data_IF_845689367945
#
_entry.id   IF_845689367945
#
_cell.length_a   1.000
_cell.length_b   1.000
_cell.length_c   1.000
_cell.angle_alpha   90.00
_cell.angle_beta   90.00
_cell.angle_gamma   90.00
#
_symmetry.space_group_name_H-M   'P 1'
#
loop_
_entity.id
_entity.type
_entity.pdbx_description
1 polymer ?
#
# COMPACT_ATOMS: atom_id res chain seq x y z
N UNK A 1 -24.03 -3.84 2.41
CA UNK A 1 -23.79 -5.52 2.55
C UNK A 1 -22.88 -5.59 3.30
N UNK A 2 -22.96 -6.15 5.05
CA UNK A 2 -21.63 -6.34 5.74
C UNK A 2 -20.86 -6.95 5.35
N UNK A 3 -20.11 -7.41 5.52
CA UNK A 3 -18.54 -8.19 4.52
C UNK A 3 -18.00 -8.48 5.82
N UNK A 4 -18.08 -10.16 6.12
CA UNK A 4 -16.92 -10.64 7.42
C UNK A 4 -15.89 -11.01 6.78
N UNK A 5 -14.77 -11.06 7.34
CA UNK A 5 -13.05 -12.03 6.96
C UNK A 5 -12.75 -12.71 8.23
N UNK A 6 -12.84 -13.77 7.13
CA UNK A 6 -12.50 -15.09 8.19
C UNK A 6 -10.88 -14.97 8.44
N UNK A 7 -10.42 -15.92 9.52
CA UNK A 7 -9.09 -15.67 9.60
C UNK A 7 -8.67 -16.37 8.53
N UNK A 8 -8.96 -17.24 8.21
CA UNK A 8 -8.25 -18.06 6.63
C UNK A 8 -8.00 -16.41 5.71
N UNK A 9 -9.45 -16.40 5.52
CA UNK A 9 -8.91 -15.09 4.44
C UNK A 9 -8.07 -13.98 4.44
N UNK A 10 -8.38 -13.33 6.16
CA UNK A 10 -7.10 -12.38 6.65
C UNK A 10 -5.83 -12.69 6.27
N UNK A 11 -5.58 -14.42 6.51
CA UNK A 11 -4.21 -14.86 6.79
C UNK A 11 -3.50 -14.80 5.02
N UNK A 12 -4.57 -15.12 4.07
CA UNK A 12 -4.33 -14.96 2.98
C UNK A 12 -3.87 -14.09 2.18
N UNK A 13 -4.62 -12.82 2.77
CA UNK A 13 -4.06 -10.98 2.16
C UNK A 13 -2.79 -10.49 3.14
N UNK A 14 -2.69 -11.12 3.87
CA UNK A 14 -1.55 -11.18 5.16
C UNK A 14 -0.27 -11.31 4.14
N UNK A 15 -0.45 -12.59 3.96
CA UNK A 15 0.49 -13.60 3.16
C UNK A 15 0.85 -12.96 1.81
N UNK A 16 -0.19 -12.85 1.35
CA UNK A 16 -0.16 -12.61 -0.48
C UNK A 16 0.63 -10.89 -0.10
N UNK A 17 0.14 -9.90 0.20
CA UNK A 17 0.68 -8.35 0.76
C UNK A 17 2.18 -8.55 0.92
N UNK A 18 2.35 -9.63 2.02
CA UNK A 18 3.72 -9.45 2.57
C UNK A 18 4.86 -10.00 1.44
N UNK A 19 4.67 -11.30 0.91
CA UNK A 19 5.23 -11.64 -0.11
C UNK A 19 5.71 -10.60 -1.45
N UNK A 20 4.47 -9.79 -1.57
CA UNK A 20 4.39 -8.66 -3.16
C UNK A 20 5.26 -7.68 -2.46
N UNK A 21 5.01 -6.77 -1.67
CA UNK A 21 5.43 -5.73 -1.02
C UNK A 21 6.24 -5.45 -0.20
N UNK A 22 6.71 -6.63 0.94
CA UNK A 22 6.71 -5.93 2.41
C UNK A 22 5.48 -5.97 3.24
N UNK A 23 4.98 -5.09 3.20
CA UNK A 23 3.99 -4.67 4.14
C UNK A 23 3.31 -6.04 5.28
N UNK A 24 4.00 -5.72 6.30
CA UNK A 24 3.11 -6.76 7.22
C UNK A 24 1.78 -5.86 7.74
N UNK A 25 1.30 -6.62 8.12
CA UNK A 25 -0.22 -6.52 8.10
C UNK A 25 -0.21 -7.04 9.80
N UNK A 26 -0.24 -6.49 10.65
CA UNK A 26 -0.48 -7.42 12.05
C UNK A 26 -2.28 -6.76 12.29
N UNK A 27 -2.80 -7.61 13.62
CA UNK A 27 -4.10 -7.48 13.75
C UNK A 27 -4.64 -6.40 13.92
N UNK A 28 -4.36 -5.23 14.53
CA UNK A 28 -4.71 -4.37 14.51
C UNK A 28 -4.83 -3.12 13.47
N UNK A 29 -4.34 -3.76 12.12
CA UNK A 29 -4.47 -3.09 10.65
C UNK A 29 -5.73 -4.49 10.29
N UNK A 30 -6.31 -5.17 10.86
CA UNK A 30 -7.25 -6.20 10.27
C UNK A 30 -8.75 -5.26 9.80
N UNK A 31 -9.42 -4.06 11.08
CA UNK A 31 -10.08 -3.38 10.54
C UNK A 31 -10.02 -2.44 9.38
N UNK A 32 -8.55 -2.07 9.34
CA UNK A 32 -8.24 -1.25 7.33
C UNK A 32 -8.35 -2.01 6.72
N UNK A 33 -7.87 -3.14 6.72
CA UNK A 33 -7.85 -3.84 5.66
C UNK A 33 -9.56 -4.51 5.01
N UNK A 34 -10.39 -4.59 5.82
CA UNK A 34 -11.75 -4.84 6.25
C UNK A 34 -12.43 -3.60 5.85
N UNK A 35 -12.04 -2.67 6.08
CA UNK A 35 -12.45 -1.15 5.88
C UNK A 35 -12.56 -0.42 4.17
N UNK A 36 -11.44 -1.01 3.65
CA UNK A 36 -10.32 -0.42 2.73
C UNK A 36 -11.13 -1.59 1.56
N UNK A 37 -11.12 -2.55 1.54
CA UNK A 37 -11.72 -3.61 0.84
C UNK A 37 -12.69 -3.96 0.65
N UNK A 38 -13.87 -3.99 2.12
CA UNK A 38 -15.33 -3.99 2.03
C UNK A 38 -16.02 -2.83 0.41
N UNK A 39 -15.30 -1.30 0.40
CA UNK A 39 -15.57 -0.60 -0.14
C UNK A 39 -14.95 -0.93 -1.77
N UNK A 40 -14.56 -1.70 -2.07
CA UNK A 40 -13.91 -2.29 -3.12
C UNK A 40 -14.92 -3.17 -3.55
N UNK A 41 -15.36 -4.37 -3.09
CA UNK A 41 -16.10 -5.50 -3.09
C UNK A 41 -17.52 -4.91 -3.47
N UNK A 42 -18.01 -3.81 -2.82
CA UNK A 42 -19.18 -3.40 -3.27
C UNK A 42 -18.96 -2.79 -4.66
N UNK A 43 -18.10 -1.97 -5.21
CA UNK A 43 -17.49 -1.51 -5.97
C UNK A 43 -17.62 -2.55 -7.43
N UNK A 44 -17.29 -3.42 -7.49
CA UNK A 44 -16.81 -4.88 -8.28
C UNK A 44 -17.93 -6.14 -8.17
N UNK A 45 -19.50 -5.47 -7.42
CA UNK A 45 -20.61 -6.36 -7.14
C UNK A 45 -19.78 -8.03 -6.55
N UNK A 46 -18.77 -8.01 -5.52
CA UNK A 46 -18.80 -9.18 -4.90
C UNK A 46 -19.15 -9.31 -3.80
N UNK A 47 -19.38 -10.76 -3.38
CA UNK A 47 -20.45 -11.11 -2.26
C UNK A 47 -19.43 -11.52 -0.79
N UNK A 48 -18.20 -11.75 -1.09
CA UNK A 48 -17.58 -12.06 -0.26
C UNK A 48 -15.49 -12.15 -0.49
N UNK A 49 -15.29 -11.94 0.79
CA UNK A 49 -13.82 -11.44 0.46
C UNK A 49 -12.85 -12.27 -0.28
N UNK A 50 -12.84 -13.94 -0.43
CA UNK A 50 -11.98 -15.22 -1.08
C UNK A 50 -12.67 -14.68 -2.35
N UNK A 51 -14.01 -14.46 -2.88
CA UNK A 51 -14.33 -13.92 -3.94
C UNK A 51 -13.61 -12.73 -4.81
N UNK A 52 -12.88 -12.12 -4.12
CA UNK A 52 -12.33 -10.82 -4.41
C UNK A 52 -10.36 -11.56 -3.97
N UNK A 53 -10.58 -12.24 -3.35
CA UNK A 53 -8.88 -13.00 -3.38
C UNK A 53 -8.41 -13.42 -4.69
N UNK A 54 -9.42 -14.42 -5.03
CA UNK A 54 -9.24 -15.03 -6.37
C UNK A 54 -9.66 -14.44 -7.50
N UNK A 55 -10.46 -13.39 -7.60
CA UNK A 55 -10.19 -12.59 -8.54
C UNK A 55 -8.59 -12.20 -9.01
N UNK A 56 -8.56 -11.22 -8.07
CA UNK A 56 -6.92 -11.23 -7.85
C UNK A 56 -5.55 -12.08 -8.16
N UNK A 57 -5.89 -13.01 -7.06
CA UNK A 57 -5.31 -14.22 -7.75
C UNK A 57 -5.27 -14.30 -9.12
N UNK A 58 -6.22 -14.56 -9.64
CA UNK A 58 -6.82 -15.07 -11.03
C UNK A 58 -6.33 -13.97 -12.37
N UNK A 59 -6.22 -12.79 -12.55
CA UNK A 59 -6.32 -12.31 -13.50
C UNK A 59 -4.65 -11.79 -14.11
N UNK A 60 -4.62 -11.95 -14.86
CA UNK A 60 -3.64 -12.09 -16.15
C UNK A 60 -2.88 -10.53 -16.36
N UNK A 61 -3.23 -9.52 -16.34
CA UNK A 61 -3.18 -7.73 -16.38
C UNK A 61 -2.39 -7.31 -15.15
N UNK A 62 -3.07 -7.78 -13.83
CA UNK A 62 -2.14 -7.28 -12.50
C UNK A 62 -3.04 -5.77 -12.02
N UNK A 63 -4.18 -5.18 -12.71
CA UNK A 63 -4.97 -4.13 -12.30
C UNK A 63 -5.80 -3.86 -10.86
N UNK A 64 -6.08 -5.36 -10.68
CA UNK A 64 -7.08 -5.57 -9.37
C UNK A 64 -6.05 -5.69 -8.52
N UNK A 65 -4.80 -6.19 -8.81
CA UNK A 65 -3.34 -6.91 -7.55
C UNK A 65 -2.95 -5.99 -7.39
N UNK A 66 -2.70 -4.48 -8.13
CA UNK A 66 -1.98 -3.65 -8.09
C UNK A 66 -3.41 -2.21 -7.43
N UNK A 67 -4.54 -2.19 -7.54
CA UNK A 67 -5.30 -1.62 -6.64
C UNK A 67 -5.08 -1.95 -5.38
N UNK A 68 -5.25 -3.36 -5.13
CA UNK A 68 -5.10 -3.85 -3.56
C UNK A 68 -3.98 -3.40 -3.02
N UNK A 69 -2.56 -3.50 -3.77
CA UNK A 69 -1.26 -2.54 -2.94
C UNK A 69 -1.83 -1.53 -2.85
N UNK A 70 -1.94 -0.55 -3.75
CA UNK A 70 -2.64 0.93 -3.52
C UNK A 70 -3.46 0.90 -2.11
N UNK A 71 -4.29 0.05 -2.28
CA UNK A 71 -5.70 0.05 -0.89
C UNK A 71 -4.84 -0.43 0.62
N UNK A 72 -3.82 -1.02 0.62
CA UNK A 72 -3.26 -1.56 1.69
C UNK A 72 -2.03 -0.15 2.47
N UNK A 73 -1.40 -0.03 1.12
CA UNK A 73 -0.41 0.91 1.54
C UNK A 73 -0.74 2.25 2.02
N UNK A 74 -0.15 3.26 2.78
CA UNK A 74 -0.36 4.18 3.63
C UNK A 74 0.13 5.47 2.50
N UNK A 75 -0.36 5.85 1.45
CA UNK A 75 0.14 6.95 0.58
C UNK A 75 -0.01 8.34 1.13
N UNK A 76 0.10 8.17 2.50
CA UNK A 76 -0.14 10.13 3.09
C UNK A 76 1.58 10.74 2.93
N UNK A 77 1.42 11.75 2.05
CA UNK A 77 2.36 12.79 1.95
C UNK A 77 2.17 14.01 2.16
N UNK A 78 2.75 15.04 1.90
CA UNK A 78 2.57 16.09 2.35
C UNK A 78 3.81 17.09 1.59
N UNK A 79 3.45 18.31 1.20
CA UNK A 79 4.46 19.43 0.47
C UNK A 79 5.64 19.79 1.56
N UNK A 80 6.86 19.57 1.43
CA UNK A 80 7.82 19.65 2.63
C UNK A 80 7.91 19.05 3.56
N UNK A 81 7.41 17.52 3.28
CA UNK A 81 7.15 16.52 4.83
C UNK A 81 8.60 16.31 5.10
N UNK A 82 8.50 16.61 6.58
CA UNK A 82 9.90 16.50 7.37
C UNK A 82 10.60 18.29 6.80
N UNK A 83 10.35 19.41 7.43
CA UNK A 83 10.88 20.28 6.63
C UNK A 83 12.14 20.70 7.04
N UNK A 84 13.08 20.10 8.76
CA UNK A 84 14.11 20.07 8.89
C UNK A 84 14.83 19.58 7.89
N UNK A 85 14.86 18.40 6.79
CA UNK A 85 15.50 17.44 5.70
C UNK A 85 15.59 18.99 4.32
N UNK A 86 14.69 19.66 4.47
CA UNK A 86 15.21 20.06 3.46
C UNK A 86 15.94 21.26 3.91
N UNK A 87 15.97 21.92 4.77
CA UNK A 87 16.54 22.89 5.62
C UNK A 87 18.13 22.59 5.79
N UNK A 88 18.34 20.86 5.84
CA UNK A 88 19.79 20.42 5.35
C UNK A 88 20.23 20.77 4.38
N UNK A 89 19.23 19.94 3.45
CA UNK A 89 19.66 19.72 1.82
C UNK A 89 20.08 21.34 1.37
N UNK A 90 19.17 22.50 2.03
CA UNK A 90 19.55 23.76 1.22
C UNK A 90 20.98 24.35 1.78
N UNK A 91 21.09 23.82 3.19
CA UNK A 91 22.38 24.51 4.20
C UNK A 91 23.70 23.98 3.81
N UNK A 92 23.69 22.33 3.72
CA UNK A 92 24.68 21.51 3.75
C UNK A 92 25.34 20.87 2.11
N UNK A 93 23.75 20.06 1.83
CA UNK A 93 24.09 19.56 0.49
C UNK A 93 24.01 20.85 -0.42
N UNK A 94 23.38 21.28 -0.98
CA UNK A 94 23.75 22.33 -1.83
C UNK A 94 24.66 22.91 -2.24
N UNK A 95 25.30 23.76 -1.36
CA UNK A 95 26.54 24.02 -1.16
C UNK A 95 27.84 23.39 -1.81
N UNK A 96 27.75 21.97 -1.13
CA UNK A 96 29.11 21.30 -1.41
C UNK A 96 28.81 20.97 -2.69
N UNK A 97 27.34 20.60 -3.55
CA UNK A 97 27.51 19.98 -4.98
C UNK A 97 27.80 21.40 -5.78
N UNK A 98 27.88 22.13 -5.38
CA UNK A 98 28.19 23.47 -6.54
C UNK A 98 29.81 23.02 -6.93
N UNK A 99 30.94 22.53 -6.16
CA UNK A 99 32.01 22.55 -6.86
C UNK A 99 32.58 20.90 -7.64
N UNK A 100 31.04 19.81 -7.44
CA UNK A 100 31.05 18.60 -8.41
C UNK A 100 29.34 18.43 -8.77
N UNK A 101 28.82 19.35 -9.90
CA UNK A 101 27.75 18.82 -10.25
C UNK A 101 26.89 17.55 -10.45
N UNK A 102 27.63 16.73 -11.07
CA UNK A 102 27.28 15.30 -10.87
C UNK A 102 26.95 14.54 -9.65
N UNK A 103 25.88 14.24 -9.21
CA UNK A 103 25.14 13.53 -8.19
C UNK A 103 24.93 12.44 -8.87
N UNK A 104 25.59 11.02 -8.26
CA UNK A 104 25.29 9.98 -9.06
C UNK A 104 24.69 9.01 -7.52
N UNK A 105 23.13 9.17 -7.65
CA UNK A 105 22.74 8.37 -6.96
C UNK A 105 22.65 6.85 -7.44
#
# INVERSE_FOLDING_TARGET
MEYDISPKEFEQFRALIYQECGISLNDSKKTLLVSRLSKRLRMLELDSFQAYYDRVAGETDGEEFTLLLDLVSTNKTDFFREPKHFDFLRQQILPALQSTWRVRI
#
